data_IF_306842170381
#
_entry.id   IF_306842170381
#
_cell.length_a   1.000
_cell.length_b   1.000
_cell.length_c   1.000
_cell.angle_alpha   90.00
_cell.angle_beta   90.00
_cell.angle_gamma   90.00
#
_symmetry.space_group_name_H-M   'P 1'
#
loop_
_entity.id
_entity.type
_entity.pdbx_description
1 polymer ?
#
# COMPACT_ATOMS: atom_id res chain seq x y z
N UNK A 1 14.89 2.68 0.80
CA UNK A 1 14.68 2.92 -0.84
C UNK A 1 15.73 3.21 -1.18
N UNK A 2 16.46 2.70 -2.12
CA UNK A 2 17.79 3.15 -3.16
C UNK A 2 17.51 4.52 -3.55
N UNK A 3 18.35 5.27 -3.36
CA UNK A 3 18.24 6.60 -4.15
C UNK A 3 18.79 6.72 -5.43
N UNK A 4 19.59 6.06 -5.90
CA UNK A 4 20.31 6.01 -7.46
C UNK A 4 19.66 5.23 -8.11
N UNK A 5 18.90 3.98 -7.75
CA UNK A 5 18.41 2.87 -8.68
C UNK A 5 19.36 1.99 -9.46
N UNK A 6 20.66 2.19 -9.13
CA UNK A 6 21.42 1.70 -9.86
C UNK A 6 21.42 -0.03 -9.34
N UNK A 7 22.20 -1.14 -10.07
CA UNK A 7 22.05 -2.20 -10.01
C UNK A 7 22.92 -2.55 -8.82
N UNK A 8 23.97 -2.03 -8.73
CA UNK A 8 24.91 -2.20 -7.46
C UNK A 8 24.40 -1.98 -6.24
N UNK A 9 23.30 -0.79 -6.14
CA UNK A 9 22.91 -0.45 -4.99
C UNK A 9 21.62 -1.46 -4.47
N UNK A 10 21.21 -1.74 -5.27
CA UNK A 10 20.40 -2.64 -5.33
C UNK A 10 20.46 -3.51 -4.72
N UNK A 11 21.47 -4.17 -5.00
CA UNK A 11 22.30 -5.65 -4.85
C UNK A 11 22.55 -5.15 -2.86
N UNK A 12 23.12 -4.19 -2.95
CA UNK A 12 23.78 -4.14 -1.75
C UNK A 12 22.57 -4.12 -0.37
N UNK A 13 21.08 -3.54 -0.88
CA UNK A 13 20.29 -3.37 -0.32
C UNK A 13 19.44 -4.98 -0.45
N UNK A 14 19.78 -5.84 -0.93
CA UNK A 14 19.25 -7.12 -1.38
C UNK A 14 20.31 -8.13 0.09
N UNK A 15 21.25 -7.59 -0.39
CA UNK A 15 22.71 -8.02 0.78
C UNK A 15 22.19 -7.96 1.80
N UNK A 16 21.95 -6.88 2.53
CA UNK A 16 21.91 -6.30 3.80
C UNK A 16 20.41 -7.09 4.25
N UNK A 17 19.43 -7.02 3.22
CA UNK A 17 17.80 -7.24 3.83
C UNK A 17 18.48 -9.26 3.89
N UNK A 18 19.41 -9.97 2.98
CA UNK A 18 19.61 -11.28 3.25
C UNK A 18 20.03 -11.53 4.45
N UNK A 19 21.06 -10.70 5.41
CA UNK A 19 21.16 -11.30 6.83
C UNK A 19 20.96 -10.90 7.42
N UNK A 20 19.60 -10.31 7.28
CA UNK A 20 18.16 -10.39 8.31
C UNK A 20 18.03 -11.63 9.09
N UNK A 21 18.04 -11.70 10.06
CA UNK A 21 17.34 -13.36 11.11
C UNK A 21 15.78 -13.86 10.45
N UNK A 22 15.08 -12.99 10.33
CA UNK A 22 14.17 -13.56 9.51
C UNK A 22 13.96 -14.51 8.67
N UNK A 23 12.52 -15.46 8.91
CA UNK A 23 12.66 -16.93 7.59
C UNK A 23 12.49 -16.31 6.65
N UNK A 24 11.26 -15.32 6.67
CA UNK A 24 10.79 -14.99 5.30
C UNK A 24 11.39 -13.18 4.89
N UNK A 25 11.95 -13.38 3.81
CA UNK A 25 11.82 -11.60 3.31
C UNK A 25 11.38 -11.49 2.06
N UNK A 26 10.09 -10.83 2.01
CA UNK A 26 8.97 -10.41 1.21
C UNK A 26 9.55 -8.92 0.50
N UNK A 27 9.53 -8.89 -0.42
CA UNK A 27 10.01 -7.60 -1.54
C UNK A 27 9.02 -7.00 -2.09
N UNK A 28 8.34 -5.83 -2.63
CA UNK A 28 8.11 -5.03 -3.71
C UNK A 28 8.97 -4.29 -4.26
N UNK A 29 9.22 -3.81 -5.42
CA UNK A 29 9.89 -2.35 -5.86
C UNK A 29 9.09 -0.99 -5.54
N UNK A 30 9.97 -0.06 -5.86
CA UNK A 30 9.33 1.20 -5.67
C UNK A 30 9.97 2.01 -6.72
N UNK A 31 9.28 2.72 -6.69
CA UNK A 31 9.68 4.05 -8.19
C UNK A 31 11.36 4.24 -8.71
N UNK A 32 11.81 4.10 -7.31
CA UNK A 32 13.10 3.85 -7.25
C UNK A 32 14.37 2.79 -7.65
N UNK A 33 13.50 1.40 -7.89
CA UNK A 33 14.12 0.56 -8.23
C UNK A 33 14.35 -0.09 -9.49
N UNK A 34 14.69 1.42 -10.32
CA UNK A 34 14.93 1.07 -12.10
C UNK A 34 15.47 0.50 -12.63
N UNK A 35 16.44 -0.81 -12.30
CA UNK A 35 17.45 -1.62 -12.30
C UNK A 35 15.79 -3.04 -12.66
N UNK A 36 15.21 -2.81 -12.05
CA UNK A 36 13.46 -3.83 -12.47
C UNK A 36 12.70 -3.77 -13.21
N UNK A 37 13.00 -2.77 -13.57
CA UNK A 37 12.12 -1.79 -14.98
C UNK A 37 13.05 -1.88 -16.04
N UNK A 38 12.99 -2.37 -16.78
CA UNK A 38 13.70 -2.30 -18.37
C UNK A 38 13.84 -0.89 -19.10
N UNK A 39 12.38 -0.47 -18.47
CA UNK A 39 12.12 1.17 -19.13
C UNK A 39 12.28 2.16 -18.54
N UNK A 40 12.69 1.64 -17.14
CA UNK A 40 13.27 2.96 -16.54
C UNK A 40 14.70 2.74 -16.00
N UNK A 41 15.67 1.67 -16.43
CA UNK A 41 17.14 0.96 -16.35
C UNK A 41 17.64 2.80 -17.13
N UNK A 42 18.93 2.56 -15.67
CA UNK A 42 20.30 3.38 -16.19
C UNK A 42 20.74 3.21 -17.12
N UNK A 43 21.17 4.09 -18.31
CA UNK A 43 22.12 3.97 -19.27
C UNK A 43 22.71 2.29 -18.57
N UNK A 44 24.04 3.20 -18.24
CA UNK A 44 24.94 2.24 -17.28
C UNK A 44 24.58 0.56 -17.42
N UNK A 45 23.35 0.86 -16.76
CA UNK A 45 22.87 -0.87 -16.53
C UNK A 45 22.10 -1.58 -17.74
N UNK A 46 21.46 -1.00 -19.07
CA UNK A 46 20.78 -1.21 -19.70
C UNK A 46 21.56 -2.21 -20.64
N UNK A 47 22.71 -1.98 -20.96
CA UNK A 47 23.77 -2.52 -21.37
C UNK A 47 25.12 -3.97 -20.65
N UNK A 48 24.44 -3.88 -19.53
CA UNK A 48 24.99 -4.69 -18.51
C UNK A 48 24.20 -6.49 -18.84
N UNK A 49 25.00 -7.67 -18.74
CA UNK A 49 24.38 -8.91 -18.42
C UNK A 49 23.92 -9.13 -16.66
N UNK A 50 24.51 -8.48 -15.95
CA UNK A 50 24.26 -8.57 -15.02
C UNK A 50 23.10 -8.61 -14.16
N UNK A 51 22.71 -9.69 -13.06
CA UNK A 51 21.32 -10.46 -12.53
C UNK A 51 22.03 -9.90 -11.51
N UNK A 52 20.54 -9.37 -10.71
CA UNK A 52 20.15 -9.04 -9.26
C UNK A 52 19.75 -11.28 -8.72
N UNK A 53 21.01 -10.65 -7.54
CA UNK A 53 20.85 -11.96 -6.69
C UNK A 53 19.76 -12.35 -5.79
N UNK A 54 18.54 -12.66 -6.07
CA UNK A 54 17.40 -12.27 -4.94
C UNK A 54 17.27 -13.92 -3.82
N UNK A 55 18.67 -14.70 -4.18
CA UNK A 55 18.61 -15.69 -3.21
C UNK A 55 18.13 -15.32 -1.69
N UNK A 56 17.26 -15.84 -0.73
CA UNK A 56 16.58 -15.62 -0.02
C UNK A 56 15.68 -14.62 0.31
N UNK A 57 15.46 -14.52 -0.75
CA UNK A 57 14.02 -13.25 -0.91
C UNK A 57 13.09 -13.91 -1.65
N UNK A 58 11.88 -13.58 -1.47
CA UNK A 58 10.71 -13.47 -2.08
C UNK A 58 10.49 -12.15 -2.37
N UNK A 59 10.60 -12.04 -4.12
CA UNK A 59 10.20 -11.05 -4.71
C UNK A 59 9.03 -11.24 -5.20
N UNK A 60 7.85 -9.79 -5.29
CA UNK A 60 6.90 -10.22 -5.89
C UNK A 60 6.61 -8.87 -6.43
N UNK A 61 6.03 -8.89 -7.85
CA UNK A 61 5.58 -8.46 -8.91
C UNK A 61 4.52 -8.50 -9.81
N UNK A 62 3.33 -8.13 -9.26
CA UNK A 62 2.19 -8.58 -9.42
C UNK A 62 1.78 -10.26 -8.98
N UNK A 63 2.10 -10.52 -8.47
CA UNK A 63 2.14 -12.36 -7.80
C UNK A 63 2.13 -12.53 -6.34
N UNK A 64 1.30 -13.47 -5.89
CA UNK A 64 1.14 -14.15 -4.29
C UNK A 64 2.00 -14.98 -3.95
N UNK A 65 2.45 -15.20 -2.94
CA UNK A 65 3.18 -16.07 -1.90
C UNK A 65 2.39 -16.42 -1.15
N UNK A 66 2.30 -18.22 -1.04
CA UNK A 66 2.07 -19.04 0.25
C UNK A 66 3.21 -18.88 1.12
N UNK A 67 3.02 -18.02 2.55
CA UNK A 67 4.10 -18.59 3.53
C UNK A 67 3.57 -19.53 4.43
N UNK A 68 4.57 -20.05 5.06
CA UNK A 68 3.96 -21.46 5.80
C UNK A 68 4.68 -21.07 6.61
N UNK A 69 4.33 -20.92 8.17
CA UNK A 69 4.50 -21.34 9.26
C UNK A 69 4.57 -22.40 10.24
N UNK A 70 4.99 -22.19 11.81
CA UNK A 70 5.09 -24.11 12.39
C UNK A 70 3.62 -23.71 13.28
N UNK A 71 3.34 -24.57 12.89
CA UNK A 71 1.96 -25.08 14.03
C UNK A 71 1.07 -25.21 12.61
N UNK A 72 0.98 -25.34 11.53
CA UNK A 72 0.25 -24.96 10.13
C UNK A 72 -0.20 -23.84 9.68
N UNK A 73 -0.14 -22.69 10.54
CA UNK A 73 -0.84 -21.06 10.22
C UNK A 73 -0.07 -20.78 8.51
N UNK A 74 -1.04 -20.52 7.80
CA UNK A 74 -0.50 -20.30 6.41
C UNK A 74 -0.80 -18.12 6.52
N UNK A 75 0.06 -17.95 5.46
CA UNK A 75 -0.58 -16.34 5.35
C UNK A 75 -0.09 -15.74 3.61
N UNK A 76 -1.52 -16.04 2.93
CA UNK A 76 -1.43 -15.22 1.51
C UNK A 76 -0.67 -13.71 1.38
N UNK A 77 0.44 -13.82 0.55
CA UNK A 77 0.91 -12.16 0.33
C UNK A 77 0.85 -11.69 -0.65
N UNK A 78 0.49 -10.98 -1.26
CA UNK A 78 0.63 -10.25 -3.01
C UNK A 78 1.16 -8.94 -2.61
N UNK A 79 1.66 -8.96 -3.66
CA UNK A 79 2.72 -7.27 -4.06
C UNK A 79 2.61 -7.59 -5.32
N UNK A 80 2.51 -5.92 -5.60
CA UNK A 80 2.66 -5.77 -7.03
C UNK A 80 3.19 -3.92 -6.79
N UNK A 81 4.34 -3.74 -7.56
CA UNK A 81 5.62 -2.18 -7.22
C UNK A 81 4.16 -1.32 -7.91
N UNK A 82 3.40 -1.78 -8.49
CA UNK A 82 2.95 -0.34 -9.46
C UNK A 82 2.56 0.98 -9.17
N UNK A 83 2.64 1.83 -9.86
CA UNK A 83 2.15 3.22 -9.26
C UNK A 83 1.44 4.18 -9.92
N UNK A 84 0.98 5.74 -9.84
CA UNK A 84 0.75 6.16 -10.61
C UNK A 84 1.75 6.77 -11.25
N UNK A 85 1.86 7.28 -12.73
CA UNK A 85 3.07 8.05 -13.34
C UNK A 85 3.38 9.68 -12.54
N UNK A 86 4.88 9.79 -11.77
CA UNK A 86 5.04 10.81 -11.00
C UNK A 86 6.03 11.34 -11.83
N UNK A 87 5.92 11.08 -13.33
CA UNK A 87 7.34 12.02 -14.30
C UNK A 87 9.23 11.31 -14.07
N UNK A 88 9.67 11.89 -15.23
CA UNK A 88 10.79 11.29 -15.16
C UNK A 88 11.08 10.23 -15.84
N UNK A 89 12.15 9.77 -16.21
CA UNK A 89 12.51 8.40 -17.13
C UNK A 89 13.17 7.59 -16.12
N UNK A 90 13.97 7.19 -15.14
CA UNK A 90 13.81 6.55 -14.01
C UNK A 90 13.38 5.92 -13.13
N UNK A 91 12.26 6.45 -13.53
CA UNK A 91 10.97 6.12 -12.12
C UNK A 91 10.06 4.71 -13.03
N UNK A 92 10.68 3.72 -12.36
CA UNK A 92 10.08 2.16 -12.39
C UNK A 92 8.22 2.00 -12.11
N UNK A 93 7.69 1.26 -12.82
CA UNK A 93 6.54 0.84 -12.51
C UNK A 93 5.82 1.71 -12.55
N UNK A 94 5.33 2.73 -13.20
CA UNK A 94 4.81 4.22 -13.19
C UNK A 94 3.48 3.55 -14.86
N UNK A 95 2.51 3.78 -14.31
CA UNK A 95 1.39 3.58 -15.11
C UNK A 95 0.54 4.92 -15.19
N UNK A 96 0.00 5.32 -16.50
CA UNK A 96 -1.27 6.36 -16.71
C UNK A 96 -2.92 5.50 -16.11
N UNK A 97 -3.29 6.74 -15.31
CA UNK A 97 -4.85 6.41 -14.83
C UNK A 97 -5.52 5.26 -15.35
N UNK A 98 -5.35 5.58 -17.19
CA UNK A 98 -6.57 4.62 -18.01
C UNK A 98 -6.05 3.21 -18.01
N UNK A 99 -4.51 3.34 -17.84
CA UNK A 99 -3.88 1.61 -17.96
C UNK A 99 -4.00 1.31 -16.77
N UNK A 100 -4.64 1.64 -15.69
CA UNK A 100 -4.40 0.94 -13.92
C UNK A 100 -4.00 -0.93 -14.08
N UNK A 101 -3.71 -1.27 -13.50
CA UNK A 101 -3.48 -2.54 -13.68
C UNK A 101 -4.49 -3.48 -12.99
N UNK A 102 -4.81 -2.65 -11.67
CA UNK A 102 -5.39 -3.13 -10.78
C UNK A 102 -6.87 -4.11 -11.00
N UNK A 103 -7.61 -3.52 -11.60
CA UNK A 103 -8.53 -4.89 -11.36
C UNK A 103 -8.78 -5.68 -11.60
N UNK A 104 -9.45 -6.36 -10.57
CA UNK A 104 -9.30 -8.08 -10.38
C UNK A 104 -7.96 -8.55 -10.32
N UNK A 105 -6.98 -7.38 -10.20
CA UNK A 105 -5.74 -8.60 -10.20
C UNK A 105 -5.11 -9.01 -8.72
N UNK A 106 -5.36 -8.74 -7.79
CA UNK A 106 -5.14 -9.05 -6.46
C UNK A 106 -6.31 -10.19 -5.84
N UNK A 107 -6.07 -11.55 -5.77
CA UNK A 107 -6.47 -12.78 -5.25
C UNK A 107 -7.65 -12.59 -4.23
N UNK A 108 -8.48 -12.86 -4.05
CA UNK A 108 -9.54 -12.76 -2.79
C UNK A 108 -8.51 -13.35 -1.70
N UNK A 109 -7.94 -14.59 -1.36
CA UNK A 109 -7.68 -14.86 -0.18
C UNK A 109 -6.39 -14.61 0.35
N UNK A 110 -5.79 -13.39 -0.60
CA UNK A 110 -5.05 -12.17 -0.12
C UNK A 110 -4.88 -12.01 1.69
N UNK A 111 -4.01 -12.40 2.13
CA UNK A 111 -3.99 -11.95 3.80
C UNK A 111 -3.30 -10.61 4.16
N UNK A 112 -2.74 -10.34 3.45
CA UNK A 112 -1.08 -9.05 2.99
C UNK A 112 -1.57 -8.84 1.61
N UNK A 113 -1.90 -7.64 1.89
CA UNK A 113 -1.37 -6.51 0.63
C UNK A 113 -0.21 -5.87 0.32
N UNK A 114 1.07 -5.68 -0.76
CA UNK A 114 1.80 -5.02 -0.14
C UNK A 114 1.64 -3.77 -1.60
N UNK A 115 1.85 -2.91 -1.83
CA UNK A 115 2.05 -1.94 -2.71
C UNK A 115 2.69 -0.70 -2.36
N UNK A 116 2.91 0.00 -3.10
CA UNK A 116 3.66 1.52 -3.41
C UNK A 116 2.51 2.43 -3.22
N UNK A 117 2.33 3.68 -2.41
CA UNK A 117 1.73 5.01 -2.64
C UNK A 117 0.41 4.94 -1.33
N UNK A 118 0.65 5.99 -0.52
CA UNK A 118 -0.66 7.11 0.15
C UNK A 118 0.08 8.37 0.15
N UNK A 119 -1.11 9.56 1.09
CA UNK A 119 -1.30 10.31 0.83
C UNK A 119 -1.66 11.30 -0.18
N UNK A 120 -2.65 11.46 -0.86
CA UNK A 120 -3.50 12.45 -1.51
C UNK A 120 -3.07 12.01 -3.06
N UNK A 121 -2.24 10.84 -3.37
CA UNK A 121 -1.50 10.59 -4.64
C UNK A 121 -2.01 8.91 -5.01
N UNK A 122 -2.67 8.69 -4.01
CA UNK A 122 -3.28 7.37 -3.77
C UNK A 122 -4.12 6.77 -5.61
N UNK A 123 -3.85 5.66 -5.99
CA UNK A 123 -5.29 4.89 -7.01
C UNK A 123 -6.39 4.48 -6.67
N UNK A 124 -7.45 5.45 -7.47
CA UNK A 124 -8.78 4.73 -7.07
C UNK A 124 -9.19 3.64 -7.26
N UNK A 125 -8.70 2.82 -8.48
CA UNK A 125 -8.38 1.39 -8.97
C UNK A 125 -7.78 0.36 -7.49
N UNK A 126 -6.77 0.75 -7.18
CA UNK A 126 -6.17 0.02 -6.40
C UNK A 126 -7.40 0.28 -5.15
N UNK A 127 -7.78 1.74 -4.35
CA UNK A 127 -8.69 1.66 -3.45
C UNK A 127 -9.65 0.26 -3.48
N UNK A 128 -10.62 0.27 -4.88
CA UNK A 128 -11.69 -0.48 -5.19
C UNK A 128 -10.91 -2.08 -4.95
N UNK A 129 -9.47 -2.33 -5.70
CA UNK A 129 -9.29 -3.48 -5.25
C UNK A 129 -8.93 -4.45 -3.68
N UNK A 130 -8.67 -3.20 -2.60
CA UNK A 130 -8.67 -3.30 -1.48
C UNK A 130 -10.36 -3.43 -0.87
N UNK A 131 -11.19 -3.03 -1.25
CA UNK A 131 -12.48 -3.23 -1.29
C UNK A 131 -13.21 -4.20 -1.42
N UNK A 132 -12.53 -5.27 -2.32
CA UNK A 132 -12.80 -6.14 -3.25
C UNK A 132 -12.36 -7.39 -1.69
N UNK A 133 -10.94 -7.08 -1.81
CA UNK A 133 -10.20 -8.37 -1.30
C UNK A 133 -9.89 -8.29 0.25
N UNK A 134 -10.23 -7.09 0.93
CA UNK A 134 -10.58 -6.94 2.03
C UNK A 134 -9.17 -7.43 2.96
N UNK A 135 -8.18 -7.47 2.38
CA UNK A 135 -7.01 -7.93 2.92
C UNK A 135 -6.75 -7.65 4.82
N UNK A 136 -6.26 -8.62 5.74
CA UNK A 136 -6.10 -8.50 6.79
C UNK A 136 -5.04 -7.09 7.33
N UNK A 137 -4.19 -6.96 6.46
CA UNK A 137 -3.24 -6.04 6.50
C UNK A 137 -2.79 -5.21 4.77
N UNK A 138 -2.57 -4.31 5.00
CA UNK A 138 -2.30 -3.53 3.66
C UNK A 138 -1.04 -2.99 3.92
N UNK A 139 0.13 -3.46 3.09
CA UNK A 139 1.34 -2.40 4.10
C UNK A 139 1.60 -1.44 2.38
N UNK A 140 1.77 -0.40 2.51
CA UNK A 140 2.61 0.56 1.29
C UNK A 140 3.32 1.56 1.88
N UNK A 141 4.25 2.34 1.23
CA UNK A 141 5.00 2.91 1.50
C UNK A 141 4.58 4.44 -0.02
N UNK A 142 6.06 4.97 -0.13
CA UNK A 142 6.20 5.98 -1.32
C UNK A 142 6.43 7.38 -0.40
N UNK A 143 5.18 8.14 0.44
CA UNK A 143 4.83 9.16 0.52
C UNK A 143 5.40 8.68 2.70
N UNK A 144 6.80 9.51 2.74
CA UNK A 144 7.43 9.28 3.82
C UNK A 144 6.70 10.51 4.99
N UNK A 145 6.12 11.13 4.61
CA UNK A 145 4.82 12.08 5.62
C UNK A 145 4.05 11.25 5.72
N UNK A 146 3.21 10.04 4.96
CA UNK A 146 2.31 9.38 5.35
C UNK A 146 2.82 8.44 6.57
N UNK A 147 3.91 8.41 7.44
CA UNK A 147 4.06 6.73 8.08
C UNK A 147 3.14 6.62 8.95
N UNK A 148 2.84 5.60 9.10
CA UNK A 148 1.64 5.54 10.03
C UNK A 148 0.54 4.13 9.99
N UNK A 149 -0.03 4.25 11.31
CA UNK A 149 -1.58 3.17 11.10
C UNK A 149 -2.61 3.34 11.10
N UNK A 150 -3.56 2.87 10.76
CA UNK A 150 -5.08 3.02 10.73
C UNK A 150 -5.40 2.02 10.53
N UNK A 151 -6.76 1.62 11.15
CA UNK A 151 -8.04 0.50 11.10
C UNK A 151 -8.41 0.67 10.41
N UNK A 152 -9.09 0.47 9.37
CA UNK A 152 -9.98 0.68 8.28
C UNK A 152 -11.39 -0.17 8.21
N UNK A 153 -12.70 -0.36 8.35
CA UNK A 153 -13.43 -1.18 8.41
C UNK A 153 -14.43 -0.65 7.45
N UNK A 154 -15.08 -2.68 6.15
CA UNK A 154 -14.97 -2.08 4.90
C UNK A 154 -17.00 -2.42 5.08
N UNK A 155 -17.20 -0.95 5.50
CA UNK A 155 -19.05 -1.23 6.11
C UNK A 155 -19.25 0.70 5.16
N UNK A 156 -20.50 0.54 5.42
CA UNK A 156 -21.33 1.86 4.67
C UNK A 156 -20.75 3.09 5.81
N UNK A 157 -20.05 3.36 6.70
CA UNK A 157 -20.10 4.20 7.64
C UNK A 157 -18.55 4.69 6.45
N UNK A 158 -17.85 3.82 6.67
CA UNK A 158 -16.36 4.10 5.74
C UNK A 158 -16.41 4.28 4.24
N UNK A 159 -17.46 3.92 3.42
CA UNK A 159 -18.02 3.90 1.61
C UNK A 159 -18.17 5.53 2.04
N UNK A 160 -19.22 5.88 2.96
CA UNK A 160 -19.71 6.88 3.09
C UNK A 160 -18.38 8.16 3.13
N UNK A 161 -17.51 8.06 4.14
CA UNK A 161 -16.53 8.88 4.68
C UNK A 161 -15.66 9.01 3.55
N UNK A 162 -15.40 8.15 2.69
CA UNK A 162 -14.72 8.06 1.32
C UNK A 162 -15.18 9.20 0.53
N UNK A 163 -16.32 8.55 -0.06
CA UNK A 163 -17.17 9.44 -0.68
C UNK A 163 -16.98 10.75 -0.50
N UNK A 164 -16.92 11.38 0.89
CA UNK A 164 -17.00 12.51 1.36
C UNK A 164 -15.74 13.26 1.08
N UNK A 165 -14.87 12.36 1.13
CA UNK A 165 -13.11 13.18 1.15
C UNK A 165 -12.95 13.06 -0.74
N UNK A 166 -13.19 12.06 -1.00
CA UNK A 166 -13.37 12.70 -2.72
C UNK A 166 -13.65 14.03 -3.28
N UNK A 167 -14.57 14.83 -2.78
CA UNK A 167 -15.07 15.67 -3.18
C UNK A 167 -13.64 16.94 -3.12
N UNK A 168 -13.94 17.80 -4.28
CA UNK A 168 -12.65 18.78 -4.51
C UNK A 168 -12.89 19.92 -3.14
N UNK A 169 -11.91 20.71 -2.81
CA UNK A 169 -12.67 21.56 -1.44
C UNK A 169 -12.80 23.00 -2.17
N UNK A 170 -14.18 23.05 -1.84
CA UNK A 170 -14.82 24.27 -2.37
C UNK A 170 -14.46 25.57 -1.59
N UNK A 171 -13.48 25.90 -0.50
CA UNK A 171 -12.70 26.74 0.36
C UNK A 171 -13.55 26.89 1.58
N UNK A 172 -13.07 27.98 2.12
CA UNK A 172 -13.59 28.07 3.65
C UNK A 172 -14.58 28.93 4.00
N UNK A 173 -15.21 29.81 3.02
CA UNK A 173 -16.37 30.24 2.94
C UNK A 173 -17.61 29.65 2.15
N UNK A 174 -17.42 28.75 1.18
CA UNK A 174 -18.25 28.02 0.14
C UNK A 174 -18.57 26.78 0.76
N UNK A 175 -17.90 26.11 1.87
CA UNK A 175 -17.95 24.73 2.77
C UNK A 175 -18.92 25.29 4.03
N UNK A 176 -19.18 26.79 4.38
CA UNK A 176 -20.39 27.24 5.08
C UNK A 176 -21.80 27.35 4.70
N UNK A 177 -21.80 27.23 2.76
CA UNK A 177 -23.03 26.81 2.18
C UNK A 177 -23.78 25.64 2.35
N UNK A 178 -25.03 25.59 2.50
CA UNK A 178 -25.22 24.41 2.19
C UNK A 178 -25.16 23.47 1.15
N UNK A 179 -24.56 22.24 0.82
CA UNK A 179 -24.39 21.07 -0.26
C UNK A 179 -23.99 19.62 -0.02
N UNK A 180 -23.75 19.28 -1.18
CA UNK A 180 -23.50 18.02 -1.40
C UNK A 180 -22.74 17.13 0.04
N UNK A 181 -21.50 17.93 0.19
CA UNK A 181 -21.02 17.38 1.34
C UNK A 181 -21.46 17.46 2.67
N UNK A 182 -22.18 18.14 3.20
CA UNK A 182 -23.22 18.16 4.23
C UNK A 182 -24.17 17.24 3.90
N UNK A 183 -24.84 16.67 3.38
CA UNK A 183 -25.93 15.67 3.05
C UNK A 183 -24.81 14.27 3.18
N UNK A 184 -23.35 13.97 2.27
CA UNK A 184 -22.59 13.16 3.10
C UNK A 184 -22.26 12.79 4.23
N UNK A 185 -21.45 14.28 4.53
CA UNK A 185 -21.22 14.23 6.23
C UNK A 185 -22.09 14.00 7.37
N UNK A 186 -23.57 14.11 6.95
CA UNK A 186 -24.29 13.78 7.92
C UNK A 186 -25.23 11.89 7.83
N UNK A 187 -24.90 11.63 6.58
CA UNK A 187 -24.93 10.18 6.28
C UNK A 187 -23.65 9.50 6.76
N UNK A 188 -22.46 9.83 6.75
CA UNK A 188 -21.43 9.52 7.38
C UNK A 188 -21.74 9.11 9.33
N UNK A 189 -22.11 10.32 9.41
CA UNK A 189 -22.31 10.25 10.94
C UNK A 189 -23.32 9.21 11.25
N UNK A 190 -24.38 9.23 10.40
CA UNK A 190 -25.52 8.34 10.77
C UNK A 190 -25.26 7.06 10.75
N UNK A 191 -24.64 6.28 9.65
CA UNK A 191 -24.10 5.19 9.19
C UNK A 191 -23.14 4.76 10.24
N UNK A 192 -22.37 5.30 10.70
CA UNK A 192 -21.50 5.51 11.76
C UNK A 192 -22.31 5.05 13.68
N UNK A 193 -23.23 6.24 13.77
CA UNK A 193 -24.35 5.60 14.81
C UNK A 193 -25.04 4.43 14.56
N UNK A 194 -25.43 4.25 13.26
CA UNK A 194 -26.12 3.29 13.42
C UNK A 194 -25.51 1.76 13.14
N UNK A 195 -24.38 1.85 12.84
CA UNK A 195 -23.48 0.64 12.52
C UNK A 195 -23.16 0.02 14.11
N UNK A 196 -22.83 1.66 14.71
CA UNK A 196 -22.21 1.12 16.52
C UNK A 196 -23.40 0.87 16.81
N UNK A 197 -24.47 0.92 16.97
CA UNK A 197 -25.59 0.38 17.63
C UNK A 197 -26.38 -0.76 17.70
N UNK A 198 -25.99 -1.06 16.54
CA UNK A 198 -26.50 -2.06 15.26
C UNK A 198 -25.14 -3.48 16.07
N UNK A 199 -24.21 -3.05 16.20
CA UNK A 199 -23.27 -4.07 16.62
C UNK A 199 -22.99 -4.02 18.55
N UNK A 200 -23.39 -2.75 18.94
CA UNK A 200 -23.73 -2.88 20.78
C UNK A 200 -24.82 -4.19 21.06
N UNK A 201 -26.35 -4.08 20.33
CA UNK A 201 -27.27 -4.58 20.71
C UNK A 201 -27.31 -6.06 19.75
N UNK A 202 -26.53 -6.35 18.66
CA UNK A 202 -27.04 -7.44 17.88
C UNK A 202 -25.94 -8.41 17.74
N UNK A 203 -24.65 -7.91 17.91
CA UNK A 203 -23.47 -9.02 17.84
C UNK A 203 -22.26 -8.99 18.88
N UNK A 204 -22.17 -9.77 20.18
CA UNK A 204 -21.24 -9.83 20.83
C UNK A 204 -19.65 -9.52 19.85
N UNK A 205 -18.67 -9.72 20.39
CA UNK A 205 -17.25 -9.04 19.38
C UNK A 205 -16.59 -9.78 18.16
N UNK A 206 -17.73 -10.62 17.90
CA UNK A 206 -17.34 -11.83 16.94
C UNK A 206 -17.39 -10.90 15.15
N UNK A 207 -16.11 -11.04 14.41
CA UNK A 207 -16.18 -10.59 12.91
C UNK A 207 -16.25 -9.27 12.43
N UNK A 208 -15.26 -8.26 12.81
CA UNK A 208 -14.84 -7.54 11.92
C UNK A 208 -14.28 -7.89 10.57
N UNK A 209 -14.91 -7.22 9.39
CA UNK A 209 -13.69 -7.62 8.28
C UNK A 209 -13.13 -6.00 7.94
N UNK A 210 -12.09 -5.80 9.52
CA UNK A 210 -11.32 -4.33 9.33
C UNK A 210 -9.83 -5.19 8.60
N UNK A 211 -9.17 -4.09 8.16
CA UNK A 211 -8.08 -4.07 7.75
C UNK A 211 -6.81 -3.61 8.53
N UNK A 212 -5.80 -3.46 8.84
CA UNK A 212 -4.75 -2.36 8.93
C UNK A 212 -4.12 -2.00 7.98
N UNK A 213 -4.33 -0.58 8.10
CA UNK A 213 -3.24 -0.23 6.76
C UNK A 213 -2.27 0.42 7.48
N UNK A 214 -1.14 0.23 6.80
CA UNK A 214 0.37 0.69 7.76
C UNK A 214 1.10 1.03 6.36
N UNK A 215 1.41 2.46 6.39
CA UNK A 215 2.23 3.30 5.72
C UNK A 215 4.47 2.85 6.78
N UNK A 216 4.65 1.74 6.10
CA UNK A 216 6.05 1.64 6.67
C UNK A 216 7.01 2.89 6.35
N UNK A 217 6.87 4.17 5.79
CA UNK A 217 7.37 4.81 5.40
C UNK A 217 8.86 4.96 6.87
N UNK A 218 10.44 4.45 6.61
CA UNK A 218 10.89 4.75 7.49
C UNK A 218 11.74 6.30 7.80
N UNK A 219 11.87 7.03 6.54
CA UNK A 219 12.65 8.10 6.40
C UNK A 219 11.86 9.37 6.58
N UNK A 220 11.93 10.25 7.75
CA UNK A 220 11.24 11.32 8.13
C UNK A 220 11.07 12.49 7.31
N UNK A 221 10.25 12.79 6.28
CA UNK A 221 10.03 13.95 5.57
C UNK A 221 10.47 13.19 4.32
N UNK A 222 11.68 14.11 3.52
CA UNK A 222 12.29 13.79 2.56
C UNK A 222 13.94 14.11 3.18
N UNK A 223 13.99 14.02 4.36
CA UNK A 223 15.68 14.59 5.07
C UNK A 223 16.51 13.58 4.86
N UNK A 224 16.47 12.34 4.07
CA UNK A 224 17.25 11.40 4.26
C UNK A 224 17.40 10.42 5.54
N UNK A 225 16.94 11.11 6.25
CA UNK A 225 17.22 10.05 7.81
C UNK A 225 16.05 9.40 8.16
N UNK A 226 16.65 7.88 8.52
CA UNK A 226 15.62 6.88 9.06
C UNK A 226 15.32 7.19 10.45
N UNK A 227 14.22 8.28 10.66
CA UNK A 227 13.97 8.22 11.68
C UNK A 227 12.22 7.60 12.33
N UNK A 228 11.26 7.27 11.49
CA UNK A 228 10.50 6.11 12.06
C UNK A 228 10.62 4.92 11.88
N UNK A 229 10.08 4.72 13.22
CA UNK A 229 10.44 3.14 13.77
C UNK A 229 10.01 2.02 12.49
N UNK A 230 10.50 0.56 12.56
CA UNK A 230 9.66 -0.65 12.46
C UNK A 230 8.42 -0.32 12.39
N UNK A 231 7.41 -1.09 11.60
CA UNK A 231 6.49 -1.39 12.15
C UNK A 231 6.44 -3.25 12.31
N UNK A 232 5.42 -3.36 13.43
CA UNK A 232 5.59 -4.55 14.22
C UNK A 232 3.67 -4.68 14.14
N UNK A 233 3.14 -5.88 13.09
CA UNK A 233 2.19 -5.92 13.43
C UNK A 233 1.36 -7.84 13.68
N UNK A 234 0.82 -7.83 14.92
CA UNK A 234 0.50 -9.16 15.12
C UNK A 234 -0.88 -9.68 14.02
N UNK A 235 -1.02 -10.44 13.51
CA UNK A 235 -2.36 -11.35 12.71
C UNK A 235 -2.45 -12.20 13.02
#
# INVERSE_FOLDING_TARGET
>A
MVSSGSRAAIQAQLDWLRAQPHRYKVVVCGNHDSFFDPEARLEADSESTDTLDLSGIVYLQREAVTLKFDGGRKLVVFGAPDLPCLGGDNNAFQYHPPDAPWAGLVPLETDILKSHLDLGLGCPSLLREVWRTRPRLHVFGHVHWGAGREAVFFDAAQQSYEALMALPPRGLLWDLVPNRSWLLMAQTILQGINGFVFRWLMLGSAGSSGSLMVNAAQMYGDTGRMENKPQVVYL
#
